data_IF_696894152317
#
_entry.id   IF_696894152317
#
_cell.length_a   1.000
_cell.length_b   1.000
_cell.length_c   1.000
_cell.angle_alpha   90.00
_cell.angle_beta   90.00
_cell.angle_gamma   90.00
#
_symmetry.space_group_name_H-M   'P 1'
#
loop_
_entity.id
_entity.type
_entity.pdbx_description
1 polymer ?
#
# COMPACT_ATOMS: atom_id res chain seq x y z
N UNK A 1 -30.82 17.91 -33.98
CA UNK A 1 -30.82 17.88 -32.14
C UNK A 1 -30.52 16.69 -31.64
N UNK A 2 -29.80 17.23 -30.95
CA UNK A 2 -28.18 16.45 -30.18
C UNK A 2 -27.08 16.57 -30.46
N UNK A 3 -26.56 17.70 -31.15
CA UNK A 3 -25.36 18.36 -30.76
C UNK A 3 -25.70 18.91 -29.74
N UNK A 4 -25.17 18.68 -28.05
CA UNK A 4 -25.05 19.72 -26.67
C UNK A 4 -25.17 18.60 -25.94
N UNK A 5 -24.46 19.05 -24.97
CA UNK A 5 -24.55 18.80 -23.63
C UNK A 5 -24.32 16.84 -23.36
N UNK A 6 -22.68 16.59 -22.93
CA UNK A 6 -22.42 16.76 -21.87
C UNK A 6 -20.87 17.11 -22.18
N UNK A 7 -20.02 18.59 -22.28
CA UNK A 7 -18.07 18.61 -21.53
C UNK A 7 -18.43 18.38 -20.31
N UNK A 8 -18.36 16.74 -19.76
CA UNK A 8 -17.96 17.16 -18.33
C UNK A 8 -16.32 18.06 -18.58
N UNK A 9 -16.45 18.32 -17.41
CA UNK A 9 -14.65 18.95 -16.62
C UNK A 9 -13.94 17.74 -16.66
N UNK A 10 -13.65 16.72 -17.60
CA UNK A 10 -13.17 15.30 -17.42
C UNK A 10 -12.32 15.21 -16.20
N UNK A 11 -11.23 16.69 -16.06
CA UNK A 11 -10.44 16.72 -15.24
C UNK A 11 -10.64 16.89 -13.45
N UNK A 12 -11.45 17.57 -13.44
CA UNK A 12 -12.15 17.49 -11.33
C UNK A 12 -12.79 16.42 -11.25
N UNK A 13 -14.03 15.35 -12.25
CA UNK A 13 -14.25 14.49 -11.97
C UNK A 13 -13.05 13.34 -11.58
N UNK A 14 -12.48 13.59 -12.38
CA UNK A 14 -11.68 12.00 -12.54
C UNK A 14 -10.48 12.45 -11.22
N UNK A 15 -10.21 13.65 -10.93
CA UNK A 15 -9.14 13.48 -10.14
C UNK A 15 -9.98 13.48 -8.91
N UNK A 16 -11.23 13.37 -8.92
CA UNK A 16 -12.22 12.99 -7.28
C UNK A 16 -12.54 11.02 -7.39
N UNK A 17 -12.19 11.07 -8.69
CA UNK A 17 -12.22 9.40 -8.49
C UNK A 17 -10.89 8.75 -8.31
N UNK A 18 -9.62 9.62 -8.69
CA UNK A 18 -8.70 8.79 -8.05
C UNK A 18 -8.31 9.39 -6.72
N UNK A 19 -8.47 10.23 -6.38
CA UNK A 19 -8.25 10.41 -5.10
C UNK A 19 -9.78 9.68 -4.18
N UNK A 20 -10.81 9.24 -4.05
CA UNK A 20 -11.39 8.58 -4.06
C UNK A 20 -10.68 7.20 -3.68
N UNK A 21 -10.34 6.51 -4.54
CA UNK A 21 -9.94 5.30 -4.99
C UNK A 21 -8.70 5.55 -4.19
N UNK A 22 -8.02 6.16 -4.13
CA UNK A 22 -6.54 6.25 -3.33
C UNK A 22 -6.46 6.36 -1.77
N UNK A 23 -7.85 7.46 -1.43
CA UNK A 23 -8.41 6.95 -0.28
C UNK A 23 -9.04 6.30 0.23
N UNK A 24 -9.44 5.22 -0.03
CA UNK A 24 -10.52 3.47 0.25
C UNK A 24 -9.19 3.18 0.25
N UNK A 25 -8.38 2.55 -0.74
CA UNK A 25 -6.66 1.97 -0.38
C UNK A 25 -6.15 2.64 0.39
N UNK A 26 -5.84 3.10 1.02
CA UNK A 26 -4.57 3.93 1.94
C UNK A 26 -5.52 3.58 3.03
N UNK A 27 -6.79 4.05 3.45
CA UNK A 27 -7.43 3.33 4.79
C UNK A 27 -7.69 2.18 4.94
N UNK A 28 -7.68 1.15 3.78
CA UNK A 28 -7.97 -0.56 3.91
C UNK A 28 -6.35 -0.52 4.16
N UNK A 29 -5.21 -0.06 3.65
CA UNK A 29 -3.62 -0.36 4.27
C UNK A 29 -3.57 -0.07 5.55
N UNK A 30 -4.06 1.02 5.55
CA UNK A 30 -4.05 1.99 7.57
C UNK A 30 -4.75 0.43 8.29
N UNK A 31 -5.56 0.12 8.10
CA UNK A 31 -6.49 -0.85 9.51
C UNK A 31 -5.98 -2.12 8.88
N UNK A 32 -5.15 -2.67 7.98
CA UNK A 32 -4.75 -3.74 7.75
C UNK A 32 -3.20 -3.98 8.63
N UNK A 33 -2.92 -2.59 8.53
CA UNK A 33 -1.68 -2.63 9.54
C UNK A 33 -1.74 -2.24 10.84
N UNK A 34 -2.86 -1.65 11.63
CA UNK A 34 -3.17 -1.77 12.91
C UNK A 34 -3.31 -3.46 13.32
N UNK A 35 -4.20 -4.31 12.01
CA UNK A 35 -4.13 -5.64 12.73
C UNK A 35 -3.22 -6.44 12.81
N UNK A 36 -2.56 -6.04 12.28
CA UNK A 36 -1.16 -6.64 11.85
C UNK A 36 0.03 -5.95 13.72
N UNK A 37 0.00 -4.56 13.42
CA UNK A 37 0.51 -3.88 14.44
C UNK A 37 0.34 -4.81 15.84
N UNK A 38 -1.42 -5.30 16.04
CA UNK A 38 -2.22 -5.77 17.06
C UNK A 38 -1.79 -6.78 17.52
N UNK A 39 -1.65 -7.99 16.72
CA UNK A 39 -0.93 -8.75 16.44
C UNK A 39 0.26 -9.19 17.18
N UNK A 40 0.97 -8.17 16.15
CA UNK A 40 2.87 -7.80 17.42
C UNK A 40 2.59 -8.04 18.27
N UNK A 41 1.73 -6.92 19.16
CA UNK A 41 1.72 -6.71 20.31
C UNK A 41 1.19 -7.74 21.32
N UNK A 42 0.01 -8.32 21.01
CA UNK A 42 -0.47 -9.58 21.67
C UNK A 42 0.35 -10.68 21.89
N UNK A 43 0.70 -11.16 20.60
CA UNK A 43 2.02 -12.34 20.60
C UNK A 43 3.38 -11.91 21.50
N UNK A 44 3.90 -10.61 21.31
CA UNK A 44 5.01 -9.98 22.66
C UNK A 44 4.52 -10.14 23.78
N UNK A 45 2.99 -9.66 24.33
CA UNK A 45 2.84 -9.91 25.46
C UNK A 45 2.38 -11.60 26.09
N UNK A 46 1.61 -12.22 24.92
CA UNK A 46 1.22 -13.49 25.29
C UNK A 46 2.49 -14.78 25.55
N UNK A 47 3.21 -14.10 24.57
CA UNK A 47 4.47 -14.96 24.58
C UNK A 47 4.10 -16.58 23.35
N UNK A 48 2.93 -16.44 22.61
CA UNK A 48 2.26 -17.68 22.31
C UNK A 48 2.66 -17.36 20.35
N UNK A 49 2.98 -18.57 20.34
CA UNK A 49 3.45 -19.43 19.52
C UNK A 49 2.63 -19.08 17.58
N UNK A 50 1.18 -19.17 18.33
CA UNK A 50 0.04 -19.28 16.96
C UNK A 50 0.01 -18.08 16.78
N UNK A 51 0.01 -17.29 17.61
CA UNK A 51 -0.41 -15.44 17.37
C UNK A 51 1.27 -15.12 16.27
N UNK A 52 2.11 -15.56 16.39
CA UNK A 52 3.79 -15.61 16.00
C UNK A 52 3.36 -15.92 14.51
N UNK A 53 2.78 -17.25 14.19
CA UNK A 53 2.57 -17.55 12.62
C UNK A 53 1.26 -16.59 12.29
N UNK A 54 0.41 -16.13 12.86
CA UNK A 54 -0.29 -15.67 12.55
C UNK A 54 -0.17 -13.52 12.03
N UNK A 55 0.72 -13.52 13.03
CA UNK A 55 1.42 -12.15 12.30
C UNK A 55 2.13 -12.28 11.38
N UNK A 56 2.79 -13.25 10.59
CA UNK A 56 3.83 -13.34 10.02
C UNK A 56 3.05 -14.03 8.78
N UNK A 57 1.58 -14.58 8.94
CA UNK A 57 0.83 -14.54 7.65
C UNK A 57 0.46 -13.77 7.41
N UNK A 58 -0.26 -12.23 8.22
CA UNK A 58 -0.68 -11.46 8.48
C UNK A 58 0.33 -10.37 7.51
N UNK A 59 1.65 -10.43 7.68
CA UNK A 59 2.51 -9.36 6.86
C UNK A 59 3.14 -9.73 5.81
N UNK A 60 2.92 -11.25 5.32
CA UNK A 60 2.93 -11.80 4.08
C UNK A 60 1.14 -11.70 3.26
N UNK A 61 0.19 -11.28 3.64
CA UNK A 61 -1.06 -10.77 2.78
C UNK A 61 -0.91 -9.43 2.73
N UNK A 62 -0.43 -8.90 3.47
CA UNK A 62 -0.04 -7.13 3.25
C UNK A 62 1.00 -6.63 2.24
N UNK A 63 2.15 -7.60 2.35
CA UNK A 63 3.36 -7.76 1.19
C UNK A 63 2.20 -8.12 0.02
N UNK A 64 1.46 -8.88 0.06
CA UNK A 64 0.97 -9.55 -1.58
C UNK A 64 -0.16 -8.54 -1.56
N UNK A 65 -0.57 -7.84 -1.39
CA UNK A 65 -1.80 -6.52 -1.06
C UNK A 65 -1.14 -5.16 -1.69
N UNK A 66 0.28 -5.00 -1.25
CA UNK A 66 1.26 -3.83 -1.88
C UNK A 66 1.57 -4.65 -3.42
N UNK A 67 1.95 -5.50 -3.70
CA UNK A 67 2.50 -6.07 -5.06
C UNK A 67 0.72 -6.29 -5.60
N UNK A 68 0.38 -6.25 -5.50
CA UNK A 68 -1.18 -6.36 -6.51
C UNK A 68 -1.27 -4.80 -7.04
N UNK A 69 -0.73 -3.83 -6.02
CA UNK A 69 -1.11 -2.65 -5.82
C UNK A 69 -0.24 -1.51 -6.81
N UNK A 70 0.74 -2.45 -7.03
CA UNK A 70 1.82 -1.86 -7.79
C UNK A 70 1.96 -2.58 -9.25
N UNK A 71 0.76 -3.04 -9.56
CA UNK A 71 0.69 -3.18 -11.13
C UNK A 71 -0.31 -1.98 -11.30
N UNK A 72 -1.21 -1.88 -10.43
CA UNK A 72 -2.77 -1.20 -10.75
C UNK A 72 -2.12 0.69 -10.70
N UNK A 73 -0.99 0.57 -9.76
CA UNK A 73 -0.92 2.32 -9.77
C UNK A 73 0.44 2.05 -11.00
N UNK A 74 0.65 1.51 -12.17
CA UNK A 74 1.82 1.78 -12.61
C UNK A 74 2.21 2.99 -13.03
N UNK A 75 3.41 3.62 -12.35
CA UNK A 75 3.63 5.09 -12.92
C UNK A 75 4.26 5.21 -14.17
N UNK A 76 3.91 5.55 -15.07
CA UNK A 76 4.57 5.77 -16.25
C UNK A 76 5.68 6.61 -16.26
N UNK A 77 6.53 6.59 -15.37
CA UNK A 77 7.99 7.78 -15.04
C UNK A 77 8.96 7.81 -16.42
N UNK A 78 9.10 6.79 -17.06
CA UNK A 78 9.74 6.74 -18.11
C UNK A 78 9.03 6.88 -19.68
N UNK A 79 8.10 7.40 -19.36
CA UNK A 79 7.36 7.25 -20.98
C UNK A 79 8.08 8.20 -22.12
N UNK A 80 9.07 9.16 -21.81
CA UNK A 80 9.86 9.70 -22.64
C UNK A 80 10.98 9.32 -23.12
N UNK A 81 11.54 8.42 -23.23
CA UNK A 81 12.53 6.93 -23.67
C UNK A 81 12.00 6.86 -25.09
N UNK A 82 12.56 6.53 -25.53
CA UNK A 82 12.71 6.31 -27.36
C UNK A 82 12.27 4.75 -27.05
N UNK A 83 13.05 3.93 -26.76
CA UNK A 83 12.88 2.72 -26.35
C UNK A 83 11.70 2.19 -25.64
N UNK A 84 10.60 1.61 -26.50
CA UNK A 84 9.52 1.45 -25.19
C UNK A 84 9.86 0.18 -24.63
N UNK A 85 10.42 -0.91 -24.98
CA UNK A 85 10.87 -2.00 -24.24
C UNK A 85 11.94 -1.44 -22.80
N UNK A 86 12.73 -0.44 -22.65
CA UNK A 86 13.58 -0.34 -22.18
C UNK A 86 12.59 0.93 -20.99
N UNK A 87 11.91 1.42 -21.52
CA UNK A 87 10.64 2.19 -20.24
C UNK A 87 10.10 1.23 -19.40
N UNK A 88 9.32 0.12 -20.19
CA UNK A 88 8.25 -0.38 -20.08
C UNK A 88 8.91 -1.39 -18.78
N UNK A 89 10.14 -1.93 -18.82
CA UNK A 89 11.41 -2.46 -17.96
C UNK A 89 11.58 -1.93 -16.87
N UNK A 90 12.12 -0.55 -17.08
CA UNK A 90 12.07 0.56 -15.94
C UNK A 90 10.94 1.10 -15.10
N UNK A 91 9.77 1.36 -16.18
CA UNK A 91 8.87 1.55 -14.95
C UNK A 91 8.17 0.42 -14.02
N UNK A 92 8.24 -0.94 -14.65
CA UNK A 92 7.86 -2.28 -14.09
C UNK A 92 9.16 -2.27 -12.64
N UNK A 93 10.42 -1.96 -12.69
CA UNK A 93 11.22 -2.21 -11.64
C UNK A 93 10.86 -1.02 -11.06
N UNK A 94 10.76 0.58 -10.83
CA UNK A 94 10.25 1.38 -10.33
C UNK A 94 8.93 1.14 -9.12
N UNK A 95 8.24 0.82 -9.95
CA UNK A 95 6.75 0.34 -9.48
C UNK A 95 6.81 -1.29 -8.80
N UNK A 96 7.34 -2.01 -9.03
CA UNK A 96 7.79 -2.88 -7.68
C UNK A 96 8.83 -2.57 -6.96
N UNK A 97 9.97 -1.78 -6.73
CA UNK A 97 10.75 -1.25 -5.70
C UNK A 97 9.89 -0.46 -4.59
N UNK A 98 8.84 0.28 -5.58
CA UNK A 98 8.26 0.93 -4.60
C UNK A 98 7.27 0.13 -3.71
N UNK A 99 6.26 -0.87 -4.19
CA UNK A 99 5.77 -2.04 -3.06
C UNK A 99 6.52 -2.51 -2.22
N UNK A 100 7.92 -2.91 -2.53
CA UNK A 100 8.75 -3.43 -1.28
C UNK A 100 9.44 -2.26 -0.25
N UNK A 101 9.34 -1.30 -0.94
CA UNK A 101 9.61 0.03 0.14
C UNK A 101 8.75 0.86 1.00
N UNK A 102 7.06 0.23 0.95
CA UNK A 102 5.82 0.27 1.29
C UNK A 102 5.74 -1.07 2.21
N UNK A 103 5.86 -1.99 1.94
CA UNK A 103 6.02 -3.09 2.54
C UNK A 103 7.13 -2.97 3.80
N UNK A 104 8.26 -2.60 3.82
CA UNK A 104 9.45 -2.08 4.86
C UNK A 104 8.88 -0.89 5.39
N UNK A 105 8.34 -0.20 5.12
CA UNK A 105 8.38 1.15 6.23
C UNK A 105 6.57 0.84 6.95
N UNK A 106 5.60 -0.27 6.27
CA UNK A 106 4.87 -1.25 7.11
C UNK A 106 5.33 -1.77 8.17
N UNK A 107 6.25 -2.54 7.72
CA UNK A 107 7.39 -3.61 8.69
C UNK A 107 7.75 -2.95 9.94
N UNK A 108 8.59 -1.51 9.70
CA UNK A 108 9.30 -1.75 10.60
C UNK A 108 8.35 -0.18 11.28
N UNK A 109 6.97 0.34 10.45
CA UNK A 109 6.28 1.40 11.47
C UNK A 109 5.88 0.42 12.89
N UNK A 110 4.99 -0.72 12.34
CA UNK A 110 4.52 -1.53 13.07
C UNK A 110 5.41 -1.91 14.51
N UNK A 111 6.76 -2.14 14.27
CA UNK A 111 8.10 -1.83 14.99
C UNK A 111 7.83 -1.42 15.93
N UNK A 112 7.72 0.44 15.58
CA UNK A 112 8.49 1.64 16.07
C UNK A 112 6.64 1.46 17.29
N UNK A 113 5.43 1.58 16.63
CA UNK A 113 4.38 1.63 17.54
C UNK A 113 4.32 0.84 18.32
N UNK A 114 4.35 -0.42 18.65
CA UNK A 114 4.24 -1.64 19.14
C UNK A 114 5.48 -1.13 20.35
N UNK A 115 7.05 -0.79 19.95
CA UNK A 115 7.65 -0.29 21.32
C UNK A 115 7.37 0.47 21.93
N UNK A 116 6.67 1.42 21.57
CA UNK A 116 6.41 2.93 22.26
C UNK A 116 5.19 2.23 22.83
N UNK A 117 4.11 1.82 22.82
CA UNK A 117 3.04 0.84 23.59
C UNK A 117 3.79 0.26 24.96
N UNK A 118 4.77 -0.52 24.26
CA UNK A 118 5.29 -1.53 25.70
C UNK A 118 6.03 -0.60 26.66
N UNK A 119 6.63 0.43 26.14
CA UNK A 119 7.09 1.50 27.03
C UNK A 119 6.64 2.23 27.65
N UNK A 120 5.13 2.86 27.17
CA UNK A 120 4.17 3.92 27.69
C UNK A 120 3.49 2.82 28.92
N UNK A 121 3.68 1.80 29.08
CA UNK A 121 2.77 0.62 30.43
C UNK A 121 3.46 0.72 31.19
N UNK A 122 5.22 0.89 31.24
CA UNK A 122 6.11 0.72 32.49
C UNK A 122 5.71 2.22 33.23
#
# INVERSE_FOLDING_TARGET
YRKQLLVQPEGEIAVLDVVRNFSQWFFDLLRNFVLVGGLKYFYEKSGSTVLFYLHEFALGVIFLYCLSYADQWYINLFSFLEDKRLADWLNRTVNLSLAVVLFLVIRWGASVIVAEISHAQV
#
